data_IF_166201740479
#
_entry.id   IF_166201740479
#
_cell.length_a   1.000
_cell.length_b   1.000
_cell.length_c   1.000
_cell.angle_alpha   90.00
_cell.angle_beta   90.00
_cell.angle_gamma   90.00
#
_symmetry.space_group_name_H-M   'P 1'
#
loop_
_entity.id
_entity.type
_entity.pdbx_description
1 polymer ?
#
# COMPACT_ATOMS: atom_id res chain seq x y z
N UNK A 1 -10.02 10.25 27.40
CA UNK A 1 -9.04 8.60 27.16
C UNK A 1 -8.03 8.67 27.78
N UNK A 2 -7.28 7.68 28.13
CA UNK A 2 -5.80 8.19 29.10
C UNK A 2 -4.85 7.87 28.06
N UNK A 3 -4.91 6.88 27.22
CA UNK A 3 -3.62 6.64 26.08
C UNK A 3 -3.80 7.72 25.15
N UNK A 4 -4.55 8.67 25.11
CA UNK A 4 -4.18 9.80 24.18
C UNK A 4 -3.39 11.21 25.17
N UNK A 5 -3.56 11.03 26.04
CA UNK A 5 -2.40 11.47 26.84
C UNK A 5 -1.02 10.96 27.30
N UNK A 6 -1.24 9.71 26.90
CA UNK A 6 0.40 9.02 26.94
C UNK A 6 1.17 8.99 25.92
N UNK A 7 0.58 9.21 24.90
CA UNK A 7 1.14 8.50 23.39
C UNK A 7 1.68 10.35 23.03
N UNK A 8 1.61 11.37 23.76
CA UNK A 8 2.49 12.87 23.14
C UNK A 8 1.98 13.28 21.81
N UNK A 9 1.36 12.36 20.92
CA UNK A 9 1.30 12.74 19.51
C UNK A 9 0.18 13.71 19.21
N UNK A 10 0.31 14.55 18.11
CA UNK A 10 -0.53 15.30 18.06
C UNK A 10 -1.39 15.20 17.13
N UNK A 11 -0.96 14.08 16.13
CA UNK A 11 -1.85 13.76 14.75
C UNK A 11 -2.00 12.34 15.28
N UNK A 12 -3.19 11.73 15.35
CA UNK A 12 -3.23 9.97 15.55
C UNK A 12 -3.65 9.91 13.43
N UNK A 13 -3.02 8.71 13.15
CA UNK A 13 -2.97 8.04 12.51
C UNK A 13 -3.93 7.05 12.35
N UNK A 14 -4.23 6.34 13.61
CA UNK A 14 -4.84 5.16 14.06
C UNK A 14 -6.26 5.54 14.87
N UNK A 15 -7.46 4.57 14.32
CA UNK A 15 -8.14 4.52 14.89
C UNK A 15 -8.69 3.17 16.41
N UNK A 16 -8.67 3.19 17.24
CA UNK A 16 -8.87 2.24 18.00
C UNK A 16 -10.21 1.37 18.61
N UNK A 17 -11.14 2.32 17.91
CA UNK A 17 -12.67 1.91 17.83
C UNK A 17 -13.29 1.66 16.76
N UNK A 18 -12.04 1.91 15.36
CA UNK A 18 -12.23 0.97 14.18
C UNK A 18 -11.81 -0.58 14.38
N UNK A 19 -11.14 -0.23 14.82
CA UNK A 19 -9.80 -2.18 15.52
C UNK A 19 -10.97 -2.76 16.18
N UNK A 20 -11.50 -2.24 17.13
CA UNK A 20 -12.92 -2.80 17.93
C UNK A 20 -13.64 -3.11 17.32
N UNK A 21 -14.07 -2.51 16.24
CA UNK A 21 -15.37 -2.57 15.77
C UNK A 21 -15.49 -3.94 15.05
N UNK A 22 -13.71 -4.08 14.43
CA UNK A 22 -13.55 -5.55 13.49
C UNK A 22 -13.41 -6.65 14.54
N UNK A 23 -13.08 -6.42 15.63
CA UNK A 23 -12.87 -7.51 16.83
C UNK A 23 -13.99 -7.42 17.57
N UNK A 24 -15.61 -6.96 17.37
CA UNK A 24 -16.28 -7.05 18.08
C UNK A 24 -16.58 -7.90 19.35
N UNK A 25 -16.54 -9.50 18.29
CA UNK A 25 -16.30 -10.34 19.60
C UNK A 25 -15.74 -10.92 20.51
N UNK A 26 -14.27 -10.76 20.15
CA UNK A 26 -13.22 -10.29 21.09
C UNK A 26 -13.16 -9.85 22.09
N UNK A 27 -13.92 -8.40 21.87
CA UNK A 27 -14.10 -7.58 22.82
C UNK A 27 -15.26 -7.81 23.87
N UNK A 28 -16.35 -8.26 23.49
CA UNK A 28 -17.20 -8.62 24.16
C UNK A 28 -17.03 -10.26 24.84
N UNK A 29 -16.16 -10.82 24.24
CA UNK A 29 -15.97 -12.82 25.30
C UNK A 29 -14.81 -12.00 26.49
N UNK A 30 -14.11 -11.08 26.47
CA UNK A 30 -13.27 -10.07 27.44
C UNK A 30 -13.97 -9.30 28.22
N UNK A 31 -14.82 -8.78 27.77
CA UNK A 31 -15.48 -7.98 28.79
C UNK A 31 -16.39 -9.23 29.40
N UNK A 32 -17.35 -9.98 29.06
CA UNK A 32 -17.91 -11.27 30.17
C UNK A 32 -17.45 -12.25 30.57
N UNK A 33 -16.02 -12.45 30.34
CA UNK A 33 -14.87 -12.75 31.09
C UNK A 33 -14.58 -12.06 32.25
N UNK A 34 -14.42 -11.04 31.84
CA UNK A 34 -14.52 -10.11 33.23
C UNK A 34 -15.24 -9.33 34.43
N UNK A 35 -16.78 -9.94 33.98
CA UNK A 35 -17.64 -9.65 34.81
C UNK A 35 -18.53 -10.70 35.33
N UNK A 36 -17.50 -12.30 35.08
CA UNK A 36 -17.94 -13.63 35.60
C UNK A 36 -16.74 -13.86 36.17
N UNK A 37 -15.90 -13.58 36.70
CA UNK A 37 -14.40 -14.09 37.05
C UNK A 37 -13.59 -13.31 38.45
N UNK A 38 -12.66 -13.33 38.34
CA UNK A 38 -11.78 -12.75 39.86
C UNK A 38 -11.29 -11.85 39.35
N UNK A 39 -10.53 -10.58 40.10
CA UNK A 39 -10.39 -9.48 39.68
C UNK A 39 -9.10 -9.22 38.70
N UNK A 40 -8.83 -10.70 38.26
CA UNK A 40 -7.29 -10.56 37.48
C UNK A 40 -7.76 -10.00 35.51
N UNK A 41 -7.24 -8.60 35.74
CA UNK A 41 -7.17 -8.17 34.81
C UNK A 41 -6.35 -7.90 33.11
N UNK A 42 -5.31 -9.04 33.42
CA UNK A 42 -4.43 -9.53 32.28
C UNK A 42 -4.53 -10.23 31.64
N UNK A 43 -5.70 -10.97 31.52
CA UNK A 43 -6.16 -11.20 29.96
C UNK A 43 -6.58 -10.05 29.46
N UNK A 44 -7.20 -9.33 29.86
CA UNK A 44 -8.19 -7.97 29.30
C UNK A 44 -7.29 -7.38 28.77
N UNK A 45 -5.25 -6.65 29.37
CA UNK A 45 -4.73 -6.13 29.27
C UNK A 45 -3.66 -6.61 28.14
N UNK A 46 -3.44 -7.91 27.99
CA UNK A 46 -3.06 -8.81 26.81
C UNK A 46 -3.76 -8.49 25.71
N UNK A 47 -5.30 -8.92 25.40
CA UNK A 47 -5.53 -8.25 24.16
C UNK A 47 -6.02 -6.91 23.81
N UNK A 48 -6.21 -6.08 25.03
CA UNK A 48 -5.93 -4.56 24.56
C UNK A 48 -4.99 -3.92 24.13
N UNK A 49 -3.83 -4.59 24.73
CA UNK A 49 -2.51 -4.24 24.07
C UNK A 49 -2.32 -4.75 22.54
N UNK A 50 -2.14 -5.66 22.54
CA UNK A 50 -2.50 -6.82 21.00
C UNK A 50 -3.58 -5.89 19.88
N UNK A 51 -4.86 -5.12 20.56
CA UNK A 51 -5.85 -4.93 19.58
C UNK A 51 -5.00 -3.45 19.30
N UNK A 52 -4.31 -2.91 20.35
CA UNK A 52 -3.56 -1.52 19.93
C UNK A 52 -2.54 -1.73 19.16
N UNK A 53 -1.70 -2.36 19.47
CA UNK A 53 -0.51 -2.96 18.17
C UNK A 53 -1.46 -3.06 16.73
N UNK A 54 -2.42 -4.28 16.81
CA UNK A 54 -2.53 -4.20 15.69
C UNK A 54 -3.52 -2.80 14.67
N UNK A 55 -4.38 -2.20 15.26
CA UNK A 55 -4.66 -1.01 15.20
C UNK A 55 -3.11 0.17 14.43
N UNK A 56 -2.20 0.44 15.08
CA UNK A 56 -1.12 0.70 14.87
C UNK A 56 -0.63 0.28 13.19
N UNK A 57 -0.21 -1.05 13.17
CA UNK A 57 -0.05 -1.66 11.94
C UNK A 57 -0.74 -1.35 11.10
N UNK A 58 -1.80 -1.14 11.03
CA UNK A 58 -3.06 -0.75 10.05
C UNK A 58 -2.81 0.57 9.37
N UNK A 59 -2.68 1.34 10.92
CA UNK A 59 -2.68 2.63 10.69
C UNK A 59 -0.98 2.99 9.23
N UNK A 60 -0.20 2.28 9.88
CA UNK A 60 1.25 2.56 8.90
C UNK A 60 1.13 1.69 7.93
N UNK A 61 0.49 0.39 7.34
CA UNK A 61 0.01 0.31 6.24
C UNK A 61 -0.75 1.43 5.47
N UNK A 62 -1.71 1.49 5.68
CA UNK A 62 -2.57 2.27 4.74
C UNK A 62 -1.82 3.89 4.80
N UNK A 63 -0.93 4.27 5.64
CA UNK A 63 0.01 5.44 5.93
C UNK A 63 0.59 5.50 4.32
N UNK A 64 1.59 4.09 4.73
CA UNK A 64 2.75 3.63 3.56
C UNK A 64 1.93 3.70 1.50
N UNK A 65 0.73 3.08 1.93
CA UNK A 65 -0.22 2.73 0.57
C UNK A 65 -0.36 4.23 -0.25
N UNK A 66 -0.50 5.13 0.68
CA UNK A 66 -1.13 6.73 0.56
C UNK A 66 0.23 7.21 0.08
N UNK A 67 1.60 6.81 0.92
CA UNK A 67 2.99 7.47 0.43
C UNK A 67 3.28 7.06 -0.67
N UNK A 68 3.47 5.73 -1.20
CA UNK A 68 3.27 5.07 -2.07
C UNK A 68 2.88 5.38 -3.17
N UNK A 69 1.54 5.90 -3.25
CA UNK A 69 0.75 5.99 -4.34
C UNK A 69 1.29 7.78 -4.73
N UNK A 70 1.28 8.30 -4.03
CA UNK A 70 1.59 9.61 -3.94
C UNK A 70 3.23 9.66 -4.48
N UNK A 71 4.17 9.19 -4.66
CA UNK A 71 4.88 9.01 -4.61
C UNK A 71 5.30 8.70 -6.26
N UNK A 72 4.72 7.69 -7.05
CA UNK A 72 4.27 7.14 -8.09
C UNK A 72 3.83 8.16 -8.79
N UNK A 73 2.62 8.94 -8.52
CA UNK A 73 2.24 10.13 -9.08
C UNK A 73 3.33 11.85 -9.05
N UNK A 74 3.84 11.85 -8.12
CA UNK A 74 5.22 13.05 -8.65
C UNK A 74 6.05 12.77 -10.27
N UNK A 75 6.09 11.28 -9.75
CA UNK A 75 7.00 10.59 -10.45
C UNK A 75 6.00 10.90 -12.16
N UNK A 76 4.96 10.59 -12.05
CA UNK A 76 4.25 10.32 -13.37
C UNK A 76 3.65 11.90 -14.33
N UNK A 77 3.88 13.30 -13.03
CA UNK A 77 3.47 14.52 -13.16
C UNK A 77 4.65 14.90 -13.76
N UNK A 78 6.41 14.59 -13.88
CA UNK A 78 7.61 15.60 -14.63
C UNK A 78 6.55 14.96 -16.35
N UNK A 79 6.28 14.07 -16.81
CA UNK A 79 6.03 14.04 -18.13
C UNK A 79 4.50 13.74 -18.15
N UNK A 80 3.54 14.29 -18.28
CA UNK A 80 2.31 13.73 -18.46
C UNK A 80 1.73 12.23 -18.83
N UNK A 81 1.40 11.71 -17.97
CA UNK A 81 1.14 10.34 -18.51
C UNK A 81 -0.56 10.74 -19.33
N UNK A 82 -0.74 9.88 -20.77
CA UNK A 82 -1.31 9.82 -21.30
C UNK A 82 -3.11 8.82 -20.50
N UNK A 83 -4.27 9.26 -21.54
CA UNK A 83 -5.67 8.51 -20.53
C UNK A 83 -5.11 7.15 -20.21
N UNK A 84 -4.71 6.15 -21.16
CA UNK A 84 -4.50 4.58 -21.09
C UNK A 84 -3.39 4.30 -20.21
N UNK A 85 -2.59 5.01 -19.90
CA UNK A 85 -1.63 5.05 -18.79
C UNK A 85 -1.82 5.28 -17.59
N UNK A 86 -2.60 6.80 -17.33
CA UNK A 86 -3.01 7.35 -16.28
C UNK A 86 -4.40 5.39 -15.71
N UNK A 87 -4.66 4.95 -16.66
CA UNK A 87 -5.63 3.84 -16.68
C UNK A 87 -5.17 3.10 -15.46
N UNK A 88 -3.96 2.28 -16.38
CA UNK A 88 -3.19 1.52 -16.16
C UNK A 88 -2.36 1.58 -14.95
N UNK A 89 -2.19 2.67 -14.31
CA UNK A 89 -1.38 2.96 -13.43
C UNK A 89 -2.16 2.71 -12.19
N UNK A 90 -3.25 3.70 -12.39
CA UNK A 90 -4.29 3.49 -11.35
C UNK A 90 -4.83 2.32 -10.84
N UNK A 91 -5.04 1.48 -11.49
CA UNK A 91 -5.69 -0.35 -11.38
C UNK A 91 -4.32 -0.62 -10.82
N UNK A 92 -2.95 -0.89 -11.11
CA UNK A 92 -1.80 -1.22 -10.90
C UNK A 92 -1.81 -0.57 -9.30
N UNK A 93 -2.03 0.10 -8.70
CA UNK A 93 -1.49 1.35 -7.35
C UNK A 93 -3.23 0.89 -6.54
N UNK A 94 -3.51 0.17 -7.12
CA UNK A 94 -5.27 -0.02 -6.72
C UNK A 94 -5.06 -1.78 -5.93
N UNK A 95 -6.26 -2.61 -6.36
CA UNK A 95 -6.34 -4.32 -5.95
C UNK A 95 -5.78 -4.93 -7.52
N UNK A 96 -4.62 -4.55 -7.92
CA UNK A 96 -3.68 -5.23 -8.66
C UNK A 96 -3.58 -6.65 -8.78
N UNK A 97 -3.91 -7.56 -8.52
CA UNK A 97 -3.15 -8.93 -9.01
C UNK A 97 -2.28 -9.25 -9.83
N UNK A 98 -0.98 -10.00 -9.47
CA UNK A 98 0.29 -10.34 -10.34
C UNK A 98 0.86 -9.36 -11.26
N UNK A 99 1.22 -9.35 -11.78
CA UNK A 99 2.09 -8.76 -13.11
C UNK A 99 1.19 -8.47 -14.59
N UNK A 100 1.75 -6.81 -14.56
CA UNK A 100 1.24 -6.41 -15.71
C UNK A 100 1.83 -7.10 -16.95
N UNK A 101 1.63 -7.37 -18.01
CA UNK A 101 2.25 -8.09 -19.33
C UNK A 101 1.22 -7.14 -20.58
N UNK A 102 2.02 -7.40 -21.42
CA UNK A 102 1.38 -6.90 -22.95
C UNK A 102 -0.01 -6.55 -23.30
N UNK A 103 -0.76 -8.26 -23.02
CA UNK A 103 -1.87 -8.38 -23.82
C UNK A 103 -2.90 -8.08 -22.40
N UNK A 104 -2.34 -8.32 -21.01
CA UNK A 104 -3.43 -7.01 -19.77
C UNK A 104 -3.47 -5.96 -20.01
N UNK A 105 -2.69 -5.21 -20.68
CA UNK A 105 -2.30 -4.07 -21.04
C UNK A 105 -3.46 -4.26 -22.03
N UNK A 106 -3.28 -4.41 -23.11
CA UNK A 106 -4.12 -4.16 -24.28
C UNK A 106 -5.66 -4.18 -23.95
N UNK A 107 -5.80 -5.33 -23.20
CA UNK A 107 -6.99 -5.64 -22.65
C UNK A 107 -7.63 -4.86 -21.75
N UNK A 108 -6.99 -3.81 -21.11
CA UNK A 108 -7.46 -3.32 -20.02
C UNK A 108 -7.57 -1.53 -20.34
N UNK A 109 -6.89 -1.60 -21.42
CA UNK A 109 -6.70 0.09 -22.09
C UNK A 109 -7.02 -0.10 -23.18
N UNK A 110 -8.08 -1.02 -23.76
CA UNK A 110 -8.80 -1.09 -25.00
C UNK A 110 -7.66 -1.00 -26.16
N UNK A 111 -6.59 -0.96 -26.93
CA UNK A 111 -5.74 -0.74 -27.66
C UNK A 111 -5.13 -1.51 -28.35
N UNK A 112 -4.18 -1.40 -29.50
CA UNK A 112 -3.90 -3.04 -29.70
C UNK A 112 -2.48 -2.91 -29.23
N UNK A 113 -2.11 -4.25 -29.38
CA UNK A 113 -1.02 -5.01 -28.34
C UNK A 113 0.35 -3.87 -29.44
N UNK A 114 0.59 -3.21 -30.22
CA UNK A 114 1.69 -2.71 -30.34
C UNK A 114 1.66 -1.36 -29.64
N UNK A 115 0.38 -1.14 -29.75
CA UNK A 115 0.54 0.33 -28.77
C UNK A 115 0.38 0.10 -27.18
N UNK A 116 0.11 -0.85 -26.54
CA UNK A 116 0.22 -1.15 -25.66
C UNK A 116 2.11 -1.45 -25.25
N UNK A 117 2.55 -2.17 -26.03
CA UNK A 117 3.72 -2.16 -26.08
C UNK A 117 4.68 -0.95 -26.05
N UNK A 118 4.62 0.19 -27.02
CA UNK A 118 4.88 1.58 -26.93
C UNK A 118 4.44 2.13 -25.33
N UNK A 119 3.34 2.35 -24.81
CA UNK A 119 3.15 2.74 -23.74
C UNK A 119 3.54 2.45 -22.31
N UNK A 120 3.63 0.94 -22.82
CA UNK A 120 4.55 0.27 -21.83
C UNK A 120 6.41 0.70 -21.60
N UNK A 121 6.46 0.29 -22.68
CA UNK A 121 8.02 1.21 -23.04
C UNK A 121 8.14 2.93 -22.09
N UNK A 122 7.42 3.23 -22.78
CA UNK A 122 7.71 4.91 -21.92
C UNK A 122 7.15 4.82 -20.36
N UNK A 123 6.61 3.89 -20.14
CA UNK A 123 6.47 3.84 -18.52
C UNK A 123 7.36 3.54 -18.18
N UNK A 124 8.63 2.44 -18.79
CA UNK A 124 9.51 1.62 -18.13
C UNK A 124 10.69 2.71 -18.29
N UNK A 125 10.94 3.32 -19.39
CA UNK A 125 11.88 4.47 -19.74
C UNK A 125 11.99 5.38 -18.56
N UNK A 126 10.39 5.89 -17.78
CA UNK A 126 10.12 6.73 -17.11
C UNK A 126 10.12 6.48 -15.65
N UNK A 127 10.81 4.87 -15.45
CA UNK A 127 10.72 4.66 -14.13
C UNK A 127 9.56 4.01 -13.21
N UNK A 128 8.00 4.31 -14.06
CA UNK A 128 7.06 3.95 -13.35
C UNK A 128 6.23 2.46 -13.40
N UNK A 129 6.98 1.82 -14.40
CA UNK A 129 7.06 0.22 -14.51
C UNK A 129 8.42 -0.04 -14.29
N UNK A 130 9.20 -1.72 -14.07
CA UNK A 130 9.84 -2.20 -14.05
C UNK A 130 9.71 -3.60 -14.06
N UNK A 131 10.58 -3.71 -15.31
CA UNK A 131 10.61 -5.36 -16.04
C UNK A 131 10.87 -6.09 -14.57
N UNK A 132 10.27 -7.60 -14.84
CA UNK A 132 11.00 -8.55 -13.83
C UNK A 132 11.38 -9.88 -14.57
N UNK A 133 12.75 -9.85 -13.40
CA UNK A 133 13.47 -10.78 -14.04
C UNK A 133 13.22 -12.29 -14.70
N UNK A 134 12.74 -12.93 -15.68
CA UNK A 134 12.06 -13.82 -15.97
C UNK A 134 12.06 -14.05 -17.14
N UNK A 135 13.16 -14.96 -17.62
CA UNK A 135 12.97 -15.49 -19.32
C UNK A 135 12.28 -16.27 -19.47
N UNK A 136 10.96 -16.62 -19.26
CA UNK A 136 9.85 -17.19 -19.87
C UNK A 136 9.44 -16.49 -21.51
N UNK A 137 8.02 -17.38 -22.00
CA UNK A 137 7.62 -16.61 -23.02
C UNK A 137 7.04 -15.36 -22.65
N UNK A 138 6.62 -15.00 -21.42
CA UNK A 138 5.98 -13.54 -21.66
C UNK A 138 6.57 -12.73 -20.39
N UNK A 139 7.10 -10.99 -21.21
CA UNK A 139 7.75 -10.25 -20.24
C UNK A 139 6.41 -9.82 -19.55
N UNK A 140 6.83 -9.48 -17.91
CA UNK A 140 5.97 -8.92 -16.95
C UNK A 140 6.57 -7.80 -16.60
N UNK A 141 5.77 -6.75 -15.85
CA UNK A 141 6.04 -5.91 -15.54
C UNK A 141 5.29 -5.35 -13.93
N UNK A 142 5.78 -4.71 -13.28
CA UNK A 142 5.35 -4.67 -12.03
C UNK A 142 5.38 -3.02 -11.55
N UNK A 143 4.91 -2.31 -10.86
CA UNK A 143 5.30 -0.99 -10.11
C UNK A 143 6.65 -1.60 -9.29
N UNK A 144 7.31 -0.36 -9.50
CA UNK A 144 8.75 0.30 -9.06
C UNK A 144 8.54 0.60 -7.28
N UNK A 145 9.57 -0.52 -6.43
CA UNK A 145 9.87 -0.44 -5.03
C UNK A 145 10.22 0.84 -4.54
N UNK A 146 9.79 1.36 -3.32
CA UNK A 146 10.14 2.81 -2.74
C UNK A 146 11.16 2.91 -2.98
N UNK A 147 12.39 2.34 -3.01
CA UNK A 147 13.87 2.31 -3.07
C UNK A 147 14.17 2.27 -4.73
N UNK A 148 13.49 1.76 -5.57
CA UNK A 148 13.94 2.20 -6.94
C UNK A 148 13.02 3.33 -7.71
N UNK A 149 12.26 3.95 -6.58
CA UNK A 149 11.39 4.98 -6.84
C UNK A 149 12.55 6.16 -6.92
N UNK A 150 13.28 6.16 -5.94
CA UNK A 150 14.53 7.94 -5.63
C UNK A 150 15.39 7.53 -6.43
N UNK A 151 16.04 6.19 -7.19
CA UNK A 151 17.49 6.30 -7.63
C UNK A 151 17.49 6.96 -9.15
N UNK A 152 15.52 7.02 -9.46
CA UNK A 152 15.14 7.97 -11.24
C UNK A 152 15.30 9.52 -10.70
N UNK A 153 15.91 10.08 -9.80
CA UNK A 153 16.14 11.23 -9.47
C UNK A 153 17.10 11.79 -9.00
N UNK A 154 18.67 11.09 -9.35
CA UNK A 154 19.71 11.78 -8.02
C UNK A 154 20.81 11.20 -8.89
N UNK A 155 21.55 11.82 -9.45
CA UNK A 155 22.88 11.17 -10.31
C UNK A 155 23.69 11.50 -8.74
N UNK A 156 24.48 10.35 -8.35
CA UNK A 156 25.52 10.14 -7.52
C UNK A 156 26.33 11.00 -7.95
N UNK A 157 26.25 12.24 -6.91
CA UNK A 157 27.62 13.01 -6.85
C UNK A 157 28.82 12.27 -6.07
N UNK A 158 29.79 11.87 -6.24
CA UNK A 158 30.92 11.32 -6.00
C UNK A 158 31.43 12.14 -4.76
N UNK A 159 31.70 11.34 -3.89
CA UNK A 159 32.47 11.47 -2.82
C UNK A 159 33.54 10.36 -2.82
#
# INVERSE_FOLDING_TARGET
>A
MALARADQARERFYSMSAQIELERRAYYDQLEGQQRGDTDITPWLDWFLKCLGRAIEQADEMLGSVLYKARVWQQANLKPVNDRQRLVLNRMLDDFRGHMNTSKYAKLAKCSTDTALRDIRDLVERGLLVQNEGGGRSTSYRLPKEDELITAGGSPTSI
#
